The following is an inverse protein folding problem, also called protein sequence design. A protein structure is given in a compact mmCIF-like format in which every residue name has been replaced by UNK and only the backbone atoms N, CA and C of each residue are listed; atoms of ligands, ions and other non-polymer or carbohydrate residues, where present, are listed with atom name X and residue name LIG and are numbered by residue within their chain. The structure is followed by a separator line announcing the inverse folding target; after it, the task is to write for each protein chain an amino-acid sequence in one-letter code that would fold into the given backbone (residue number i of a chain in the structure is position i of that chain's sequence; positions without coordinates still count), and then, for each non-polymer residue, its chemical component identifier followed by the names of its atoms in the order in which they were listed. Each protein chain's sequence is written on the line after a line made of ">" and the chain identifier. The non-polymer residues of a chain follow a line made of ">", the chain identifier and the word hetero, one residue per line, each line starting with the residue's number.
data_IF_884540733359
#
_entry.id   IF_884540733359
#
_cell.length_a   1.000
_cell.length_b   1.000
_cell.length_c   1.000
_cell.angle_alpha   90.00
_cell.angle_beta   90.00
_cell.angle_gamma   90.00
#
_symmetry.space_group_name_H-M   'P 1'
#
loop_
_entity.id
_entity.type
_entity.pdbx_description
1 polymer ?
#
# COMPACT_ATOMS: atom_id res chain seq x y z
N UNK A 1 -32.44 -15.05 0.67
CA UNK A 1 -33.16 -15.72 0.42
C UNK A 1 -33.99 -16.18 -0.72
N UNK A 2 -34.65 -14.54 -0.69
CA UNK A 2 -35.04 -14.94 -2.41
C UNK A 2 -34.74 -14.45 -3.19
N UNK A 3 -33.45 -14.44 -3.55
CA UNK A 3 -32.78 -13.91 -4.88
C UNK A 3 -32.00 -15.07 -5.65
N UNK A 4 -32.16 -16.16 -5.21
CA UNK A 4 -31.14 -17.40 -6.01
C UNK A 4 -32.31 -17.89 -6.88
N UNK A 5 -33.33 -17.47 -6.95
CA UNK A 5 -34.56 -18.31 -7.60
C UNK A 5 -35.14 -17.51 -9.13
N UNK A 6 -34.60 -16.46 -9.14
CA UNK A 6 -35.00 -15.41 -10.27
C UNK A 6 -33.87 -15.91 -11.09
N UNK A 7 -34.46 -15.26 -12.44
CA UNK A 7 -34.06 -15.44 -14.01
C UNK A 7 -33.06 -14.08 -13.56
N UNK A 8 -31.35 -14.38 -14.41
CA UNK A 8 -30.64 -13.43 -14.09
C UNK A 8 -30.78 -11.95 -14.82
N UNK A 9 -31.37 -11.54 -15.45
CA UNK A 9 -32.13 -10.03 -16.04
C UNK A 9 -33.09 -9.74 -15.26
N UNK A 10 -33.78 -10.37 -14.47
CA UNK A 10 -34.79 -9.47 -13.20
C UNK A 10 -33.91 -9.83 -11.89
N UNK A 11 -32.82 -10.80 -12.13
CA UNK A 11 -32.04 -10.37 -10.69
C UNK A 11 -30.99 -9.14 -10.90
N UNK A 12 -30.87 -8.55 -11.88
CA UNK A 12 -30.34 -7.58 -12.34
C UNK A 12 -30.73 -6.58 -12.06
N UNK A 13 -32.04 -6.17 -12.51
CA UNK A 13 -33.27 -5.14 -12.48
C UNK A 13 -33.50 -5.12 -10.70
N UNK A 14 -33.66 -6.37 -10.21
CA UNK A 14 -33.54 -5.96 -8.67
C UNK A 14 -32.71 -5.82 -7.88
N UNK A 15 -32.07 -6.01 -8.28
CA UNK A 15 -30.30 -5.47 -7.75
C UNK A 15 -29.87 -4.11 -7.66
N UNK A 16 -30.43 -3.86 -9.07
CA UNK A 16 -30.10 -2.38 -9.51
C UNK A 16 -30.66 -1.35 -9.15
N UNK A 17 -32.25 -1.58 -8.43
CA UNK A 17 -33.48 -0.89 -8.36
C UNK A 17 -32.59 -0.67 -6.77
N UNK A 18 -32.39 -1.90 -5.93
CA UNK A 18 -32.49 -1.85 -4.66
C UNK A 18 -30.86 -1.23 -3.96
N UNK A 19 -30.35 -0.84 -5.19
CA UNK A 19 -29.02 -0.36 -4.89
C UNK A 19 -29.23 1.34 -5.08
N UNK A 20 -30.18 1.36 -6.16
CA UNK A 20 -30.29 2.92 -6.31
C UNK A 20 -31.43 3.69 -5.12
N UNK A 21 -32.21 2.96 -4.54
CA UNK A 21 -33.24 3.09 -3.69
C UNK A 21 -32.29 3.26 -2.28
N UNK A 22 -31.69 2.70 -2.30
CA UNK A 22 -30.76 2.67 -0.91
C UNK A 22 -29.48 3.92 -0.64
N UNK A 23 -29.20 3.82 -1.90
CA UNK A 23 -28.70 5.01 -1.98
C UNK A 23 -29.10 6.78 -1.81
N UNK A 24 -30.61 6.59 -2.96
CA UNK A 24 -31.28 7.50 -2.77
C UNK A 24 -31.64 7.95 -1.12
N UNK A 25 -32.28 7.09 -0.38
CA UNK A 25 -32.36 7.02 0.95
C UNK A 25 -31.20 7.45 2.18
N UNK A 26 -30.15 7.29 1.33
CA UNK A 26 -29.09 7.83 1.92
C UNK A 26 -28.32 9.60 2.39
N UNK A 27 -28.86 9.81 0.43
CA UNK A 27 -28.80 10.92 0.32
C UNK A 27 -29.80 12.03 0.70
N UNK A 28 -31.00 11.71 0.70
CA UNK A 28 -32.47 12.21 1.35
C UNK A 28 -32.98 12.64 0.36
N UNK A 29 -32.57 12.04 -1.16
CA UNK A 29 -33.45 12.58 -2.49
C UNK A 29 -34.31 11.73 -2.84
N UNK A 30 -35.27 12.33 -3.45
CA UNK A 30 -36.87 11.47 -4.02
C UNK A 30 -36.16 11.14 -5.64
N UNK A 31 -35.24 12.03 -6.11
CA UNK A 31 -34.66 11.43 -7.42
C UNK A 31 -33.60 10.37 -7.19
N UNK A 32 -33.39 9.57 -8.48
CA UNK A 32 -32.90 8.53 -8.87
C UNK A 32 -31.09 9.12 -9.09
N UNK A 33 -29.93 8.90 -8.04
CA UNK A 33 -29.03 9.31 -8.39
C UNK A 33 -28.33 8.65 -9.50
N UNK A 34 -27.50 9.67 -10.28
CA UNK A 34 -26.52 9.38 -11.66
C UNK A 34 -25.72 8.28 -10.91
N UNK A 35 -25.87 7.16 -11.78
CA UNK A 35 -25.06 5.40 -11.56
C UNK A 35 -23.78 5.34 -11.65
N UNK A 36 -22.81 6.58 -12.43
CA UNK A 36 -21.66 6.38 -13.00
C UNK A 36 -20.99 7.36 -12.44
N UNK A 37 -21.77 8.23 -11.59
CA UNK A 37 -20.87 8.96 -10.58
C UNK A 37 -20.16 8.73 -9.17
N UNK A 38 -18.94 9.23 -9.02
CA UNK A 38 -18.47 8.45 -7.30
C UNK A 38 -19.56 9.20 -6.38
N UNK A 39 -19.99 8.03 -5.43
CA UNK A 39 -21.06 8.45 -4.60
C UNK A 39 -19.98 9.53 -3.30
N UNK A 40 -18.98 9.87 -3.48
CA UNK A 40 -18.28 10.96 -2.62
C UNK A 40 -18.34 12.19 -3.48
N UNK A 41 -18.59 12.22 -4.44
CA UNK A 41 -19.08 13.37 -5.22
C UNK A 41 -20.98 13.42 -5.61
N UNK A 42 -21.36 12.84 -5.36
CA UNK A 42 -22.81 12.63 -4.82
C UNK A 42 -23.05 12.92 -3.57
N UNK A 43 -22.09 13.07 -2.26
CA UNK A 43 -22.19 13.88 -0.87
C UNK A 43 -22.31 12.50 -0.11
N UNK A 44 -22.70 11.39 -0.77
CA UNK A 44 -22.31 10.53 0.47
C UNK A 44 -21.17 10.15 1.14
N UNK A 45 -21.31 10.69 2.93
CA UNK A 45 -19.88 11.07 3.70
C UNK A 45 -19.68 9.28 4.07
N UNK A 46 -18.30 9.23 4.82
CA UNK A 46 -17.99 8.25 5.11
C UNK A 46 -19.10 7.35 6.41
N UNK A 47 -19.76 8.25 6.79
CA UNK A 47 -21.36 7.73 7.88
C UNK A 47 -22.32 7.08 7.02
N UNK A 48 -22.69 7.79 5.79
CA UNK A 48 -23.52 7.54 4.91
C UNK A 48 -22.83 6.08 4.25
N UNK A 49 -21.87 6.01 3.76
CA UNK A 49 -21.23 4.83 3.26
C UNK A 49 -21.35 3.61 4.36
N UNK A 50 -21.38 3.44 5.71
CA UNK A 50 -21.17 2.87 6.34
C UNK A 50 -23.25 2.25 6.34
N UNK A 51 -23.73 2.48 6.60
CA UNK A 51 -25.08 2.64 6.29
C UNK A 51 -26.16 1.96 5.21
N UNK A 52 -25.53 2.67 4.03
CA UNK A 52 -25.85 2.14 2.70
C UNK A 52 -25.14 0.99 2.81
N UNK A 53 -23.95 0.62 3.12
CA UNK A 53 -23.26 -0.71 3.25
C UNK A 53 -24.08 -1.73 4.02
N UNK A 54 -24.68 -1.46 4.95
CA UNK A 54 -25.18 -2.39 6.21
C UNK A 54 -26.85 -2.28 5.53
N UNK A 55 -27.29 -1.64 4.79
CA UNK A 55 -28.69 -1.59 3.94
C UNK A 55 -28.43 -2.77 2.85
N UNK A 56 -28.07 -2.33 2.33
CA UNK A 56 -27.55 -3.35 0.93
C UNK A 56 -27.67 -5.04 1.71
N UNK A 57 -26.46 -4.52 2.36
CA UNK A 57 -25.91 -6.39 3.22
C UNK A 57 -27.69 -7.12 3.84
N UNK A 58 -28.64 -6.28 4.96
CA UNK A 58 -29.50 -6.49 4.71
C UNK A 58 -30.24 -6.89 4.27
N UNK A 59 -30.77 -6.15 2.81
CA UNK A 59 -32.31 -5.96 2.02
C UNK A 59 -31.74 -7.67 0.81
N UNK A 60 -29.63 -7.62 0.51
CA UNK A 60 -29.85 -8.11 -0.41
C UNK A 60 -29.35 -9.67 -0.12
N UNK A 61 -29.02 -9.42 1.40
CA UNK A 61 -28.46 -10.83 2.30
C UNK A 61 -26.96 -11.54 1.74
N UNK A 62 -25.99 -10.62 1.23
CA UNK A 62 -24.78 -10.73 0.94
C UNK A 62 -24.22 -9.83 2.11
N UNK A 63 -22.70 -10.61 2.48
CA UNK A 63 -21.81 -9.79 3.26
C UNK A 63 -20.83 -8.60 2.15
N UNK A 64 -20.92 -7.79 2.48
CA UNK A 64 -20.33 -6.61 2.15
C UNK A 64 -18.92 -6.62 2.89
N UNK A 65 -18.07 -6.66 2.45
CA UNK A 65 -16.72 -6.14 2.98
C UNK A 65 -16.95 -4.16 3.26
N UNK A 66 -16.16 -3.96 4.31
CA UNK A 66 -16.09 -2.33 4.93
C UNK A 66 -15.43 -1.34 3.88
N UNK A 67 -14.79 -2.24 2.76
CA UNK A 67 -14.14 -1.53 1.79
C UNK A 67 -14.53 -1.05 0.48
N UNK A 68 -16.19 -1.85 0.14
CA UNK A 68 -17.19 -1.95 -0.79
C UNK A 68 -16.85 -0.49 -1.25
N UNK A 69 -17.60 -0.03 -0.24
CA UNK A 69 -17.58 1.68 -0.93
C UNK A 69 -16.60 2.34 -2.03
N UNK A 70 -14.95 2.10 -1.13
CA UNK A 70 -14.16 2.47 -1.69
C UNK A 70 -13.49 2.05 -2.54
N UNK A 71 -13.72 0.72 -3.19
CA UNK A 71 -13.16 -0.36 -3.90
C UNK A 71 -13.77 -0.69 -5.32
N UNK A 72 -15.28 -0.15 -5.08
CA UNK A 72 -16.50 0.12 -6.35
C UNK A 72 -17.34 1.50 -5.66
N UNK A 73 -16.63 2.60 -6.55
CA UNK A 73 -16.50 4.22 -5.87
C UNK A 73 -18.00 4.58 -6.64
N UNK A 74 -18.61 3.38 -7.72
CA UNK A 74 -20.08 4.21 -8.46
C UNK A 74 -20.79 2.93 -8.36
N UNK A 75 -22.37 3.34 -8.31
CA UNK A 75 -23.63 2.57 -8.20
C UNK A 75 -23.34 1.21 -9.55
N UNK A 76 -23.19 1.70 -10.43
CA UNK A 76 -23.17 1.11 -11.45
C UNK A 76 -21.57 -0.39 -10.63
N UNK A 77 -20.61 -0.01 -10.61
CA UNK A 77 -19.58 -1.05 -9.99
C UNK A 77 -20.24 -1.77 -9.16
N UNK A 78 -20.88 -1.16 -7.77
CA UNK A 78 -21.26 -2.11 -6.93
C UNK A 78 -22.60 -2.72 -7.25
N UNK A 79 -23.53 -2.35 -8.35
CA UNK A 79 -24.45 -3.87 -8.89
C UNK A 79 -23.47 -4.73 -9.28
N UNK A 80 -22.49 -4.77 -10.08
CA UNK A 80 -21.39 -5.83 -11.10
C UNK A 80 -20.92 -6.61 -9.78
N UNK A 81 -20.36 -5.78 -8.88
CA UNK A 81 -19.34 -6.72 -7.80
C UNK A 81 -20.44 -7.47 -7.14
N UNK A 82 -21.91 -7.18 -6.78
CA UNK A 82 -23.07 -8.08 -6.00
C UNK A 82 -23.56 -9.07 -7.25
N UNK A 83 -23.77 -8.72 -8.06
CA UNK A 83 -24.03 -9.78 -9.49
C UNK A 83 -22.61 -10.62 -9.59
N UNK A 84 -21.63 -10.07 -9.50
CA UNK A 84 -20.46 -11.19 -9.49
C UNK A 84 -20.58 -12.56 -8.10
N UNK A 85 -20.49 -11.57 -7.18
CA UNK A 85 -20.64 -12.53 -5.77
C UNK A 85 -21.84 -13.44 -5.96
N UNK A 86 -23.19 -13.05 -6.06
CA UNK A 86 -24.48 -13.97 -6.41
C UNK A 86 -24.22 -14.48 -7.33
N UNK A 87 -23.28 -14.43 -8.15
CA UNK A 87 -23.42 -15.56 -9.17
C UNK A 87 -22.42 -16.69 -8.90
N UNK A 88 -21.31 -16.67 -8.41
CA UNK A 88 -19.93 -17.03 -8.55
C UNK A 88 -20.29 -17.91 -7.07
N UNK A 89 -21.26 -18.30 -6.29
CA UNK A 89 -21.80 -19.14 -5.80
C UNK A 89 -21.50 -20.44 -5.79
N UNK A 90 -22.04 -20.95 -7.42
CA UNK A 90 -21.94 -22.55 -7.56
C UNK A 90 -20.94 -22.54 -8.47
N UNK A 91 -19.86 -22.47 -8.60
CA UNK A 91 -18.64 -23.15 -9.71
C UNK A 91 -17.33 -22.78 -9.15
N UNK A 92 -16.80 -24.34 -8.09
CA UNK A 92 -15.45 -24.52 -8.55
C UNK A 92 -15.36 -25.48 -9.98
N UNK A 93 -14.12 -25.68 -10.26
CA UNK A 93 -13.61 -26.28 -11.51
C UNK A 93 -13.93 -25.90 -12.77
N UNK A 94 -12.99 -25.25 -13.42
CA UNK A 94 -13.03 -25.46 -14.87
C UNK A 94 -11.56 -24.38 -15.43
N UNK A 95 -10.12 -24.88 -14.98
CA UNK A 95 -9.35 -24.30 -16.33
C UNK A 95 -8.05 -25.14 -16.13
N UNK A 96 -7.61 -26.81 -15.64
CA UNK A 96 -6.22 -27.08 -15.21
C UNK A 96 -5.41 -27.03 -16.83
N UNK A 97 -5.26 -26.31 -18.02
CA UNK A 97 -4.38 -26.57 -18.57
C UNK A 97 -3.08 -25.18 -18.30
N UNK A 98 -3.52 -24.91 -17.72
CA UNK A 98 -2.15 -23.90 -16.89
C UNK A 98 -1.39 -24.18 -16.59
N UNK A 99 -1.14 -25.23 -15.78
CA UNK A 99 -0.53 -25.82 -14.48
C UNK A 99 1.04 -26.21 -14.54
N UNK A 100 1.49 -25.96 -16.05
CA UNK A 100 2.92 -26.24 -15.81
C UNK A 100 3.85 -25.30 -15.74
N UNK A 101 3.47 -23.65 -15.31
CA UNK A 101 4.84 -23.00 -15.53
C UNK A 101 4.69 -22.20 -13.93
N UNK A 102 3.81 -22.68 -13.01
CA UNK A 102 3.68 -22.39 -12.21
C UNK A 102 4.09 -22.65 -10.18
N UNK A 103 4.66 -24.22 -10.49
CA UNK A 103 5.33 -24.85 -9.05
C UNK A 103 6.73 -23.91 -8.85
N UNK A 104 6.26 -22.64 -8.27
CA UNK A 104 7.45 -22.41 -6.88
C UNK A 104 7.18 -22.49 -5.59
N UNK A 105 6.65 -23.29 -5.05
CA UNK A 105 5.79 -23.12 -3.68
C UNK A 105 5.83 -22.36 -2.90
N UNK A 106 4.63 -21.18 -3.27
CA UNK A 106 4.19 -20.00 -2.27
C UNK A 106 2.85 -20.58 -1.52
N UNK A 107 3.15 -21.09 -0.46
CA UNK A 107 1.40 -21.08 -0.01
C UNK A 107 2.06 -19.97 0.97
N UNK A 108 0.71 -19.02 0.69
CA UNK A 108 1.10 -17.36 1.71
C UNK A 108 -0.73 -17.12 0.81
N UNK A 109 -1.09 -16.68 1.88
CA UNK A 109 -2.20 -16.40 2.11
C UNK A 109 -3.28 -16.39 0.49
N UNK A 110 -4.24 -16.63 0.13
CA UNK A 110 -5.54 -16.41 -0.82
C UNK A 110 -5.22 -14.66 -1.20
N UNK A 111 -4.90 -13.84 -0.22
CA UNK A 111 -5.12 -11.89 -0.07
C UNK A 111 -4.08 -11.62 -0.85
N UNK A 112 -2.81 -12.70 -1.19
CA UNK A 112 -1.51 -12.29 -2.27
C UNK A 112 -1.87 -11.85 -3.15
N UNK A 113 -2.66 -10.38 -3.65
CA UNK A 113 -2.66 -10.03 -5.08
C UNK A 113 -1.23 -9.69 -5.07
N UNK A 114 -0.95 -9.80 -6.95
CA UNK A 114 0.31 -10.47 -7.53
C UNK A 114 0.21 -8.59 -6.90
N UNK A 115 1.60 -8.83 -6.48
CA UNK A 115 2.77 -7.53 -5.94
C UNK A 115 3.98 -7.19 -7.33
N UNK A 116 3.79 -6.21 -8.07
CA UNK A 116 4.74 -5.65 -8.69
C UNK A 116 5.29 -5.04 -7.68
N UNK A 117 6.53 -5.21 -7.58
CA UNK A 117 7.46 -3.60 -7.83
C UNK A 117 8.07 -3.25 -8.88
N UNK A 118 7.10 -1.72 -9.13
CA UNK A 118 7.45 -0.87 -9.83
C UNK A 118 8.71 0.44 -10.30
N UNK A 119 9.48 0.04 -9.13
CA UNK A 119 10.62 1.10 -8.87
C UNK A 119 11.24 1.16 -7.17
N UNK A 120 12.54 1.35 -7.05
CA UNK A 120 13.47 1.63 -6.11
C UNK A 120 14.60 2.27 -6.41
N UNK A 121 14.85 2.69 -4.80
CA UNK A 121 15.78 3.40 -5.28
C UNK A 121 16.64 3.13 -3.55
N UNK A 122 17.52 3.60 -3.52
CA UNK A 122 18.77 3.51 -2.44
C UNK A 122 19.52 3.79 -1.88
N UNK A 123 20.24 4.55 -0.73
CA UNK A 123 21.13 5.22 -0.36
C UNK A 123 22.29 3.88 0.99
N UNK A 124 23.08 3.77 0.34
CA UNK A 124 23.83 2.37 1.16
C UNK A 124 25.57 2.47 1.34
N UNK A 125 25.94 1.75 2.14
CA UNK A 125 27.62 2.40 2.73
C UNK A 125 27.80 1.92 1.27
N UNK A 126 29.19 2.09 1.20
CA UNK A 126 30.45 2.43 -0.17
C UNK A 126 30.03 2.98 -1.64
N UNK A 127 29.40 4.23 -1.07
CA UNK A 127 28.43 5.46 -2.59
C UNK A 127 27.60 4.53 -2.83
N UNK A 128 26.93 3.63 -2.96
CA UNK A 128 26.19 2.75 -3.77
C UNK A 128 24.53 3.63 -3.44
N UNK A 129 24.16 4.72 -3.88
CA UNK A 129 23.54 5.56 -3.99
C UNK A 129 22.94 5.24 -5.09
N UNK A 130 22.43 4.36 -6.16
CA UNK A 130 20.89 3.78 -6.43
C UNK A 130 21.58 2.10 -6.98
N UNK A 131 20.65 1.61 -6.88
CA UNK A 131 20.64 0.04 -7.20
C UNK A 131 21.37 -0.39 -8.79
N UNK A 132 21.93 0.48 -9.38
CA UNK A 132 22.61 0.01 -10.42
C UNK A 132 24.36 -0.12 -9.94
N UNK A 133 24.37 0.84 -9.29
CA UNK A 133 26.17 1.47 -8.45
C UNK A 133 26.21 -0.02 -7.03
N UNK A 134 24.81 0.17 -6.13
CA UNK A 134 24.89 -1.06 -5.36
C UNK A 134 25.19 -2.57 -6.07
N UNK A 135 24.52 -2.91 -6.88
CA UNK A 135 24.38 -4.11 -7.90
C UNK A 135 26.50 -4.06 -8.28
N UNK A 136 26.87 -3.20 -9.11
CA UNK A 136 28.27 -3.03 -8.83
C UNK A 136 28.90 -3.09 -7.61
N UNK A 137 29.03 -2.92 -6.71
CA UNK A 137 29.86 -2.54 -5.64
C UNK A 137 29.64 -4.29 -5.43
N UNK A 138 28.35 -4.71 -5.25
CA UNK A 138 27.88 -6.38 -4.65
C UNK A 138 28.76 -7.42 -6.02
N UNK A 139 29.12 -7.26 -7.57
CA UNK A 139 29.86 -7.63 -8.06
C UNK A 139 31.34 -7.53 -8.31
N UNK A 140 31.66 -6.25 -7.67
CA UNK A 140 33.04 -6.52 -7.12
C UNK A 140 33.54 -6.93 -5.70
N UNK A 141 32.34 -7.43 -5.08
CA UNK A 141 32.44 -7.74 -3.74
C UNK A 141 33.42 -6.63 -2.91
N UNK A 142 33.14 -5.84 -2.80
CA UNK A 142 33.86 -4.66 -2.28
C UNK A 142 33.38 -4.46 -0.42
N UNK A 143 34.33 -4.83 0.10
CA UNK A 143 34.16 -4.43 1.45
C UNK A 143 34.10 -2.79 1.78
N UNK A 144 32.88 -2.22 2.49
CA UNK A 144 32.57 -1.15 2.89
C UNK A 144 32.42 -1.13 4.44
N UNK A 145 32.97 -1.56 5.15
CA UNK A 145 33.46 -1.52 6.03
C UNK A 145 34.55 -0.32 6.79
N UNK A 146 34.45 1.18 7.05
CA UNK A 146 35.34 1.58 7.33
C UNK A 146 34.81 2.14 9.00
N UNK A 147 35.97 2.87 9.37
CA UNK A 147 36.16 2.91 10.67
C UNK A 147 35.12 4.60 10.80
N UNK A 148 34.39 4.24 12.06
CA UNK A 148 33.15 5.47 12.18
C UNK A 148 34.10 6.82 12.05
N UNK A 149 33.53 7.45 11.15
CA UNK A 149 33.85 9.05 10.71
C UNK A 149 33.64 9.62 11.96
N UNK A 150 35.19 10.96 11.87
CA UNK A 150 35.05 11.69 13.10
C UNK A 150 33.94 12.61 13.41
N UNK A 151 33.01 12.82 11.54
CA UNK A 151 31.42 13.44 11.55
C UNK A 151 30.57 13.07 12.48
N UNK A 152 30.57 11.58 12.51
CA UNK A 152 29.79 10.90 13.50
C UNK A 152 30.04 11.49 15.36
N UNK A 153 30.75 10.58 15.64
CA UNK A 153 31.84 11.24 17.07
C UNK A 153 33.02 10.36 16.40
N UNK A 154 33.85 11.05 17.94
CA UNK A 154 35.16 10.68 18.49
C UNK A 154 35.27 9.24 19.00
N UNK A 155 35.47 8.19 17.86
CA UNK A 155 35.11 6.74 18.54
C UNK A 155 36.69 6.40 19.40
N UNK A 156 37.90 7.10 19.53
CA UNK A 156 38.67 7.01 20.34
C UNK A 156 38.93 7.17 21.76
N UNK A 157 37.47 8.41 22.03
CA UNK A 157 37.12 8.35 23.16
C UNK A 157 36.41 7.26 24.12
N UNK A 158 35.86 6.43 22.83
CA UNK A 158 35.00 5.53 23.22
C UNK A 158 35.36 4.15 22.96
N UNK A 159 36.35 3.72 22.78
CA UNK A 159 37.59 2.94 22.53
C UNK A 159 37.98 1.83 23.59
N UNK A 160 37.53 0.83 23.75
CA UNK A 160 38.37 0.06 24.87
C UNK A 160 37.95 -1.35 24.24
N UNK A 161 39.74 -2.21 24.58
CA UNK A 161 39.71 -3.44 24.29
C UNK A 161 38.97 -4.38 25.03
N UNK A 162 38.71 -4.03 26.48
CA UNK A 162 37.59 -4.30 27.19
C UNK A 162 36.12 -4.43 26.97
N UNK A 163 35.48 -5.65 26.92
CA UNK A 163 33.84 -5.51 26.15
C UNK A 163 33.23 -5.78 27.77
N UNK A 164 33.85 -6.21 28.57
CA UNK A 164 32.88 -5.41 29.81
C UNK A 164 33.32 -4.20 30.93
N UNK A 165 33.82 -3.35 29.93
CA UNK A 165 33.84 -1.65 30.32
C UNK A 165 32.59 -1.14 29.80
N UNK A 166 31.91 -0.49 30.88
CA UNK A 166 31.04 0.43 30.70
C UNK A 166 30.94 1.64 29.95
N UNK A 167 30.42 2.06 28.99
CA UNK A 167 30.29 3.33 28.21
C UNK A 167 31.45 2.97 27.26
N UNK A 168 31.42 1.65 26.77
CA UNK A 168 32.98 1.81 25.76
C UNK A 168 32.35 1.00 24.86
N UNK A 169 33.61 0.54 23.66
CA UNK A 169 33.09 -0.24 22.19
C UNK A 169 34.34 -0.56 22.25
N UNK A 170 34.39 -1.81 21.66
CA UNK A 170 35.09 -2.86 20.91
C UNK A 170 35.56 -2.76 19.65
N UNK A 171 34.01 -2.35 19.26
CA UNK A 171 33.65 -1.71 17.66
C UNK A 171 34.08 -0.54 17.33
N UNK A 172 35.38 -0.36 16.15
CA UNK A 172 34.74 0.93 15.76
C UNK A 172 34.49 1.16 14.51
N UNK A 173 34.38 -0.13 13.76
CA UNK A 173 34.17 0.05 12.71
C UNK A 173 32.51 -0.40 12.24
N UNK A 174 32.06 0.10 10.70
CA UNK A 174 30.57 0.30 10.21
C UNK A 174 30.53 0.67 9.02
N UNK A 175 29.46 0.29 8.52
CA UNK A 175 28.80 0.78 6.92
C UNK A 175 28.07 1.62 6.99
N UNK A 176 29.06 2.87 6.95
CA UNK A 176 28.38 4.03 7.14
C UNK A 176 27.64 4.79 5.80
N UNK A 177 26.72 5.44 5.74
CA UNK A 177 26.02 6.46 4.27
C UNK A 177 26.41 8.05 4.29
N UNK A 178 27.48 7.83 3.25
CA UNK A 178 28.24 8.88 3.18
C UNK A 178 27.36 10.24 3.49
N UNK A 179 27.62 11.90 3.66
CA UNK A 179 26.85 12.16 3.25
C UNK A 179 25.53 12.71 4.23
N UNK A 180 25.06 11.72 4.93
CA UNK A 180 23.28 11.33 5.36
C UNK A 180 23.02 12.40 6.11
N UNK A 181 23.45 13.59 6.55
CA UNK A 181 23.17 14.11 6.88
C UNK A 181 23.22 15.96 5.84
N UNK A 182 23.19 15.71 4.42
CA UNK A 182 22.76 16.42 3.43
C UNK A 182 21.33 16.45 3.29
N UNK A 183 21.08 17.30 2.65
CA UNK A 183 19.58 17.48 1.96
C UNK A 183 19.45 18.58 1.55
N UNK A 184 18.42 18.57 -0.14
CA UNK A 184 17.99 19.56 -0.93
C UNK A 184 17.09 19.75 -0.38
N UNK A 185 16.62 20.92 0.29
CA UNK A 185 15.49 21.39 1.22
C UNK A 185 14.93 22.52 -0.15
N UNK A 186 15.71 23.04 -0.83
CA UNK A 186 14.91 24.06 -1.68
C UNK A 186 14.11 23.43 -2.71
N UNK A 187 14.42 21.94 -3.45
CA UNK A 187 13.83 20.77 -4.23
C UNK A 187 12.42 20.83 -3.29
N UNK A 188 12.08 20.37 -2.00
CA UNK A 188 11.32 19.90 -1.53
C UNK A 188 10.62 21.15 -0.50
N UNK A 189 10.90 22.41 -1.11
CA UNK A 189 10.00 23.61 -0.42
C UNK A 189 10.07 23.37 0.80
N UNK A 190 10.83 23.21 1.40
CA UNK A 190 11.29 23.59 3.29
C UNK A 190 12.22 24.28 3.38
N UNK A 191 11.74 24.61 4.48
CA UNK A 191 12.88 26.02 5.20
C UNK A 191 14.42 25.85 5.55
N UNK A 192 15.20 25.95 5.58
CA UNK A 192 16.11 26.12 6.40
C UNK A 192 16.28 25.78 8.17
N UNK A 193 15.60 26.42 8.83
CA UNK A 193 15.26 26.10 10.13
C UNK A 193 14.24 25.16 10.30
N UNK A 194 13.53 24.58 9.43
CA UNK A 194 12.86 23.01 9.78
C UNK A 194 13.68 22.11 9.36
N UNK A 195 14.92 22.25 8.63
CA UNK A 195 15.72 20.79 8.17
C UNK A 195 16.86 21.02 9.13
N UNK A 196 17.14 21.83 9.55
CA UNK A 196 17.62 21.89 11.68
C UNK A 196 17.42 20.92 12.70
N UNK A 197 16.31 20.78 12.33
CA UNK A 197 14.93 19.99 13.39
C UNK A 197 14.81 18.61 13.05
N UNK A 198 14.93 18.24 11.57
CA UNK A 198 14.52 16.99 10.90
C UNK A 198 15.46 16.08 11.46
N UNK A 199 15.08 14.73 11.74
CA UNK A 199 15.90 13.83 11.29
C UNK A 199 16.41 13.25 10.24
N UNK A 200 17.55 13.27 9.84
CA UNK A 200 18.57 13.29 8.85
C UNK A 200 17.94 11.71 8.16
N UNK A 201 17.64 10.98 8.69
CA UNK A 201 16.59 9.96 8.20
C UNK A 201 15.29 9.75 8.04
N UNK A 202 14.65 11.20 7.93
CA UNK A 202 13.26 11.84 7.49
C UNK A 202 14.29 11.90 6.37
N UNK A 203 15.01 13.21 6.17
CA UNK A 203 15.56 13.90 4.98
C UNK A 203 16.09 12.58 3.86
N UNK A 204 16.47 12.03 4.52
CA UNK A 204 17.21 10.75 3.28
C UNK A 204 15.89 9.95 3.03
N UNK A 205 14.77 9.21 3.36
CA UNK A 205 13.70 8.75 2.86
C UNK A 205 12.89 9.61 2.00
N UNK A 206 12.82 10.80 2.30
CA UNK A 206 12.19 11.80 1.08
C UNK A 206 12.72 11.95 0.01
N UNK A 207 14.03 12.39 -0.51
CA UNK A 207 15.04 11.79 -1.42
C UNK A 207 14.96 10.80 -2.08
N UNK A 208 15.10 9.40 -1.15
CA UNK A 208 15.01 8.16 -1.84
C UNK A 208 13.29 7.95 -1.97
N UNK A 209 12.15 8.15 -1.49
CA UNK A 209 11.01 8.23 -2.10
C UNK A 209 10.81 8.83 -3.47
N UNK A 210 11.25 10.10 -3.62
CA UNK A 210 11.08 10.54 -4.72
C UNK A 210 11.79 9.67 -5.76
N UNK A 211 12.81 9.07 -5.53
CA UNK A 211 13.73 8.81 -7.06
C UNK A 211 13.52 7.62 -6.87
N UNK A 212 12.56 6.86 -6.46
CA UNK A 212 11.99 5.27 -6.73
C UNK A 212 11.13 5.29 -7.60
N UNK A 213 9.93 6.68 -7.90
CA UNK A 213 8.77 6.68 -8.70
C UNK A 213 9.15 7.53 -9.82
#
# INVERSE_FOLDING_TARGET
>A
AHLKGMSPEKRREFISKTVIDACANVLGTNEPPPVDQPLQALGVDSLGAVEFRNMLSTKLGVKLPATTMFDYPTLSAIIDFIERELSGSDSETADETQLAMQNLPLSADANLTNLAVMGMSCRLPGNSNTPVEFWEMLMDKTDCMVDTPLTRWDYIEFYSADPDEGGKTYSTQGGFISNGDLFDHNFFTIKPMEVWSMDPQQRLIVEVAYEAV
#
